data_IF_989343015767
#
_entry.id   IF_989343015767
#
_cell.length_a   1.000
_cell.length_b   1.000
_cell.length_c   1.000
_cell.angle_alpha   90.00
_cell.angle_beta   90.00
_cell.angle_gamma   90.00
#
_symmetry.space_group_name_H-M   'P 1'
#
loop_
_entity.id
_entity.type
_entity.pdbx_description
1 polymer ?
#
# COMPACT_ATOMS: atom_id res chain seq x y z
N UNK A 1 5.48 -20.52 -42.63
CA UNK A 1 4.91 -19.29 -41.86
C UNK A 1 4.82 -19.31 -40.49
N UNK A 2 5.93 -18.56 -40.10
CA UNK A 2 5.88 -18.22 -38.71
C UNK A 2 4.57 -17.65 -38.15
N UNK A 3 3.86 -18.05 -37.33
CA UNK A 3 2.45 -17.85 -36.77
C UNK A 3 2.83 -16.82 -35.87
N UNK A 4 2.75 -15.62 -36.09
CA UNK A 4 2.96 -14.04 -35.27
C UNK A 4 2.46 -14.78 -33.83
N UNK A 5 2.71 -15.17 -32.93
CA UNK A 5 2.29 -14.97 -31.35
C UNK A 5 1.04 -13.43 -31.58
N UNK A 6 0.34 -13.55 -31.26
CA UNK A 6 -0.31 -12.73 -30.72
C UNK A 6 0.15 -11.52 -29.38
N UNK A 7 0.25 -10.73 -28.95
CA UNK A 7 0.44 -10.37 -28.27
C UNK A 7 -0.87 -10.63 -27.10
N UNK A 8 -0.28 -10.83 -26.23
CA UNK A 8 -1.38 -11.03 -24.95
C UNK A 8 -2.20 -9.81 -24.34
N UNK A 9 -3.61 -10.02 -24.72
CA UNK A 9 -4.57 -8.72 -24.15
C UNK A 9 -4.08 -8.60 -22.56
N UNK A 10 -4.09 -7.40 -22.41
CA UNK A 10 -3.99 -6.79 -20.90
C UNK A 10 -5.46 -6.04 -20.56
N UNK A 11 -6.08 -6.13 -20.12
CA UNK A 11 -7.17 -6.02 -19.04
C UNK A 11 -6.61 -5.16 -18.05
N UNK A 12 -7.32 -3.57 -18.32
CA UNK A 12 -6.50 -2.63 -16.95
C UNK A 12 -7.87 -2.05 -16.66
N UNK A 13 -8.23 -2.66 -15.24
CA UNK A 13 -9.58 -1.96 -14.64
C UNK A 13 -9.15 -0.49 -14.26
N UNK A 14 -9.99 0.65 -14.96
CA UNK A 14 -9.48 1.72 -13.96
C UNK A 14 -10.88 2.34 -13.29
N UNK A 15 -10.79 2.27 -12.12
CA UNK A 15 -12.25 2.85 -11.10
C UNK A 15 -11.81 4.42 -11.36
N UNK A 16 -13.41 4.95 -11.38
CA UNK A 16 -13.49 6.29 -11.33
C UNK A 16 -14.60 6.44 -10.49
N UNK A 17 -14.17 8.19 -9.75
CA UNK A 17 -15.05 8.46 -9.10
C UNK A 17 -14.77 10.33 -8.99
N UNK A 18 -15.63 10.79 -9.37
CA UNK A 18 -15.48 12.61 -8.90
C UNK A 18 -13.82 12.87 -8.92
N UNK A 19 -13.27 12.92 -10.39
CA UNK A 19 -11.80 12.93 -10.85
C UNK A 19 -11.81 13.92 -12.13
N UNK A 20 -12.72 14.25 -12.49
CA UNK A 20 -12.56 14.75 -13.77
C UNK A 20 -11.05 15.72 -14.70
N UNK A 21 -10.53 16.33 -13.51
CA UNK A 21 -9.84 17.03 -13.69
C UNK A 21 -8.35 16.17 -13.81
N UNK A 22 -8.21 14.90 -13.59
CA UNK A 22 -7.15 14.34 -13.79
C UNK A 22 -7.25 12.86 -14.61
N UNK A 23 -8.32 12.57 -14.81
CA UNK A 23 -9.00 11.70 -15.71
C UNK A 23 -8.10 11.57 -16.80
N UNK A 24 -8.09 12.52 -17.82
CA UNK A 24 -7.79 12.47 -19.21
C UNK A 24 -6.28 12.29 -19.22
N UNK A 25 -5.62 12.46 -18.20
CA UNK A 25 -4.31 12.59 -18.52
C UNK A 25 -3.87 11.20 -17.78
N UNK A 26 -4.60 10.52 -17.09
CA UNK A 26 -4.66 9.00 -16.66
C UNK A 26 -4.69 8.12 -17.97
N UNK A 27 -6.10 8.06 -18.90
CA UNK A 27 -5.96 7.69 -19.76
C UNK A 27 -5.19 7.78 -21.19
N UNK A 28 -4.77 9.27 -21.22
CA UNK A 28 -3.83 9.09 -22.11
C UNK A 28 -2.67 8.15 -22.26
N UNK A 29 -1.81 8.54 -21.15
CA UNK A 29 -0.97 7.32 -20.53
C UNK A 29 -1.17 6.01 -20.36
N UNK A 30 -2.12 5.52 -20.35
CA UNK A 30 -2.16 4.21 -20.78
C UNK A 30 -2.80 3.91 -22.15
N UNK A 31 -2.86 4.93 -22.92
CA UNK A 31 -3.21 4.74 -24.16
C UNK A 31 -1.94 4.74 -25.05
N UNK A 32 -0.60 5.64 -24.38
CA UNK A 32 0.77 5.90 -25.27
C UNK A 32 1.59 4.73 -24.55
N UNK A 33 0.98 3.62 -23.92
CA UNK A 33 1.68 2.23 -23.65
C UNK A 33 2.18 2.20 -24.99
N UNK A 34 3.71 1.15 -25.14
CA UNK A 34 4.23 0.85 -25.67
C UNK A 34 3.56 -0.77 -25.85
N UNK A 35 3.08 -1.26 -24.83
CA UNK A 35 2.08 -2.23 -25.54
C UNK A 35 0.59 -2.29 -25.68
N UNK A 36 0.79 -2.80 -27.01
CA UNK A 36 -0.62 -1.93 -27.31
C UNK A 36 -2.10 -2.92 -27.49
N UNK A 37 -2.30 -3.74 -27.05
CA UNK A 37 -3.07 -4.82 -26.56
C UNK A 37 -3.41 -4.33 -25.23
N UNK A 38 -4.52 -3.52 -25.42
CA UNK A 38 -5.24 -3.41 -24.57
C UNK A 38 -6.46 -3.62 -24.22
N UNK A 39 -7.17 -3.73 -23.11
CA UNK A 39 -8.42 -3.34 -22.84
C UNK A 39 -8.68 -2.62 -21.53
N UNK A 40 -8.62 -1.47 -22.29
CA UNK A 40 -8.85 -0.57 -20.90
C UNK A 40 -10.51 0.04 -20.47
N UNK A 41 -10.89 -0.96 -19.58
CA UNK A 41 -12.27 -0.65 -19.09
C UNK A 41 -12.44 0.08 -17.61
N UNK A 42 -13.33 1.78 -18.31
CA UNK A 42 -13.24 2.43 -16.89
C UNK A 42 -14.42 1.65 -16.63
N UNK A 43 -14.47 2.23 -14.93
CA UNK A 43 -15.69 1.55 -14.05
C UNK A 43 -15.98 3.07 -13.56
N UNK A 44 -16.97 3.53 -13.85
CA UNK A 44 -17.52 5.24 -13.43
C UNK A 44 -18.44 4.64 -11.98
N UNK A 45 -18.30 4.93 -11.12
CA UNK A 45 -18.81 4.49 -10.02
C UNK A 45 -19.47 5.29 -9.36
N UNK A 46 -20.87 5.65 -10.48
CA UNK A 46 -21.25 6.94 -10.09
C UNK A 46 -21.09 8.38 -9.49
N UNK A 47 -19.96 9.18 -10.66
CA UNK A 47 -19.89 9.89 -10.75
C UNK A 47 -20.29 11.21 -10.56
N UNK A 48 -20.45 12.19 -9.86
CA UNK A 48 -21.51 13.25 -10.36
C UNK A 48 -20.51 14.33 -10.72
N UNK A 49 -19.27 14.58 -10.87
CA UNK A 49 -18.73 15.30 -11.95
C UNK A 49 -18.75 15.08 -13.74
N UNK A 50 -17.76 15.83 -14.19
CA UNK A 50 -17.77 15.17 -15.45
C UNK A 50 -16.89 14.20 -15.61
N UNK A 51 -16.60 13.48 -15.09
CA UNK A 51 -16.00 12.31 -14.99
C UNK A 51 -16.42 11.21 -15.85
N UNK A 52 -17.78 11.00 -16.06
CA UNK A 52 -18.44 9.77 -17.21
C UNK A 52 -18.68 10.13 -18.32
N UNK A 53 -18.61 11.38 -18.39
CA UNK A 53 -18.82 12.37 -19.86
C UNK A 53 -17.46 11.70 -20.25
N UNK A 54 -16.34 12.40 -19.93
CA UNK A 54 -14.90 11.79 -20.33
C UNK A 54 -14.78 10.62 -20.37
N UNK A 55 -15.03 9.91 -19.98
CA UNK A 55 -14.61 7.98 -19.93
C UNK A 55 -15.37 8.05 -21.25
N UNK A 56 -16.90 8.35 -21.81
CA UNK A 56 -17.64 8.09 -22.79
C UNK A 56 -17.06 8.88 -23.83
N UNK A 57 -16.15 9.92 -24.19
CA UNK A 57 -15.41 10.59 -24.84
C UNK A 57 -14.34 9.73 -25.26
N UNK A 58 -13.96 9.27 -24.33
CA UNK A 58 -12.38 8.34 -24.82
C UNK A 58 -13.15 7.25 -25.61
N UNK A 59 -13.85 6.29 -24.95
CA UNK A 59 -14.37 5.43 -25.40
C UNK A 59 -15.15 5.15 -26.81
N UNK A 60 -15.51 6.82 -27.21
CA UNK A 60 -16.13 6.85 -28.88
C UNK A 60 -14.53 6.85 -29.21
N UNK A 61 -13.48 7.31 -29.03
CA UNK A 61 -12.13 7.90 -30.13
C UNK A 61 -11.18 6.56 -29.87
N UNK A 62 -11.57 5.79 -29.51
CA UNK A 62 -10.27 4.66 -29.00
C UNK A 62 -11.09 3.16 -28.73
N UNK A 63 -11.28 2.56 -29.50
CA UNK A 63 -11.88 0.82 -29.38
C UNK A 63 -11.27 -0.08 -28.12
N UNK A 64 -9.93 0.64 -27.63
CA UNK A 64 -9.18 -0.06 -26.58
C UNK A 64 -9.67 0.30 -25.01
N UNK A 65 -10.62 1.16 -25.36
CA UNK A 65 -11.50 2.21 -24.18
C UNK A 65 -12.58 1.41 -23.95
N UNK A 66 -13.58 1.13 -23.17
CA UNK A 66 -14.98 1.06 -22.68
C UNK A 66 -15.18 1.67 -21.46
N UNK A 67 -16.43 1.86 -21.13
CA UNK A 67 -16.57 2.29 -20.08
C UNK A 67 -18.16 1.20 -19.80
N UNK A 68 -18.47 1.29 -17.87
CA UNK A 68 -19.20 0.79 -17.61
C UNK A 68 -19.63 1.88 -16.72
N UNK A 69 -20.81 2.52 -16.76
CA UNK A 69 -21.19 2.94 -15.53
C UNK A 69 -21.92 2.08 -14.09
N UNK A 70 -21.56 2.50 -12.88
CA UNK A 70 -22.65 1.99 -11.75
C UNK A 70 -22.86 2.96 -10.92
N UNK A 71 -23.77 2.76 -10.10
CA UNK A 71 -24.05 3.34 -8.81
C UNK A 71 -23.09 3.02 -8.10
N UNK A 72 -22.76 4.12 -7.21
CA UNK A 72 -21.43 3.97 -6.24
C UNK A 72 -21.61 3.05 -5.18
N UNK A 73 -20.42 2.12 -5.51
CA UNK A 73 -20.63 1.07 -4.65
C UNK A 73 -18.79 0.82 -3.62
N UNK A 74 -17.76 2.27 -4.04
CA UNK A 74 -16.48 2.29 -3.78
C UNK A 74 -15.86 1.54 -4.24
N UNK A 75 -14.17 2.01 -3.98
CA UNK A 75 -13.67 1.40 -4.92
C UNK A 75 -12.90 0.34 -4.95
N UNK A 76 -13.40 -1.21 -3.96
CA UNK A 76 -13.21 -2.13 -4.23
C UNK A 76 -14.61 -2.72 -5.26
N UNK A 77 -15.90 -2.45 -5.13
CA UNK A 77 -17.12 -2.50 -5.97
C UNK A 77 -16.83 -2.24 -7.38
N UNK A 78 -15.97 -1.19 -7.64
CA UNK A 78 -15.77 -0.61 -8.54
C UNK A 78 -14.87 -1.50 -9.04
N UNK A 79 -13.57 -1.82 -8.82
CA UNK A 79 -12.55 -2.66 -9.01
C UNK A 79 -13.08 -4.42 -9.22
N UNK A 80 -14.15 -4.74 -8.63
CA UNK A 80 -14.52 -6.23 -8.38
C UNK A 80 -15.62 -6.15 -9.98
N UNK A 81 -16.82 -4.72 -10.11
CA UNK A 81 -17.22 -4.76 -11.29
C UNK A 81 -16.52 -4.91 -12.49
N UNK A 82 -15.12 -4.12 -12.51
CA UNK A 82 -14.12 -4.39 -13.54
C UNK A 82 -14.08 -5.41 -14.02
N UNK A 83 -13.84 -6.62 -12.91
CA UNK A 83 -12.90 -7.90 -13.18
C UNK A 83 -14.09 -8.64 -13.87
N UNK A 84 -15.60 -8.49 -13.27
CA UNK A 84 -16.54 -8.93 -14.57
C UNK A 84 -16.54 -8.67 -15.69
N UNK A 85 -16.04 -7.37 -16.08
CA UNK A 85 -16.31 -7.28 -17.53
C UNK A 85 -15.21 -6.73 -18.21
N UNK A 86 -13.74 -6.75 -17.89
CA UNK A 86 -12.39 -6.68 -18.48
C UNK A 86 -12.28 -8.02 -19.24
N UNK A 87 -11.67 -7.80 -20.09
CA UNK A 87 -10.61 -8.65 -21.07
C UNK A 87 -9.60 -9.31 -21.06
N UNK A 88 -9.15 -10.28 -21.41
CA UNK A 88 -7.48 -10.69 -21.51
C UNK A 88 -7.27 -11.62 -20.74
N UNK A 89 -6.35 -12.52 -20.91
CA UNK A 89 -5.51 -13.56 -19.98
C UNK A 89 -4.78 -13.28 -18.91
N UNK A 90 -4.66 -11.65 -19.05
CA UNK A 90 -3.68 -10.74 -17.87
C UNK A 90 -4.54 -9.75 -17.46
N UNK A 91 -4.10 -9.53 -16.01
CA UNK A 91 -5.42 -8.09 -15.42
C UNK A 91 -4.69 -7.30 -14.67
N UNK A 92 -4.47 -6.27 -14.44
CA UNK A 92 -3.93 -4.82 -13.95
C UNK A 92 -4.95 -4.23 -13.70
N UNK A 93 -4.71 -2.94 -12.64
CA UNK A 93 -5.40 -1.81 -12.17
C UNK A 93 -4.57 -0.76 -12.19
N UNK A 94 -5.52 0.30 -12.25
CA UNK A 94 -5.03 1.37 -12.40
C UNK A 94 -5.63 2.83 -11.88
N UNK A 95 -5.29 3.18 -11.16
CA UNK A 95 -6.15 4.41 -10.27
C UNK A 95 -6.55 5.65 -11.46
N UNK A 96 -7.87 6.30 -11.46
CA UNK A 96 -8.29 7.20 -12.05
C UNK A 96 -7.24 8.60 -12.09
N UNK A 97 -6.09 8.77 -11.10
CA UNK A 97 -5.36 10.15 -10.77
C UNK A 97 -4.18 9.98 -10.95
N UNK A 98 -3.71 8.80 -11.38
CA UNK A 98 -2.68 8.51 -11.70
C UNK A 98 -1.99 8.47 -13.07
N UNK A 99 -0.65 8.56 -13.17
CA UNK A 99 0.22 7.99 -14.51
C UNK A 99 0.88 6.99 -14.66
N UNK A 100 0.66 6.13 -15.88
CA UNK A 100 1.64 4.64 -15.91
C UNK A 100 2.60 5.04 -17.08
N UNK A 101 3.75 4.72 -16.64
CA UNK A 101 5.08 5.37 -17.34
C UNK A 101 4.76 4.23 -19.28
N UNK A 102 5.46 4.77 -19.96
CA UNK A 102 4.94 4.05 -21.21
C UNK A 102 5.25 3.03 -21.49
N UNK A 103 6.77 2.31 -20.77
CA UNK A 103 7.14 1.23 -20.44
C UNK A 103 6.81 -0.47 -19.56
N UNK A 104 5.69 0.32 -18.68
CA UNK A 104 5.41 -0.30 -17.82
C UNK A 104 5.22 -1.59 -17.87
N UNK A 105 4.15 -1.50 -18.57
CA UNK A 105 2.81 -3.07 -18.97
C UNK A 105 4.12 -3.90 -19.37
N UNK A 106 4.91 -3.39 -20.68
CA UNK A 106 5.62 -4.36 -21.40
C UNK A 106 7.08 -4.50 -20.56
N UNK A 107 7.67 -3.55 -19.06
CA UNK A 107 8.46 -4.37 -18.89
C UNK A 107 8.05 -5.21 -17.47
N UNK A 108 6.44 -5.60 -16.79
CA UNK A 108 5.55 -6.39 -16.36
C UNK A 108 5.34 -7.69 -17.17
N UNK A 109 5.30 -7.52 -18.25
CA UNK A 109 5.02 -8.65 -19.73
C UNK A 109 6.14 -9.35 -19.44
N UNK A 110 7.29 -8.54 -19.97
CA UNK A 110 8.41 -9.39 -20.00
C UNK A 110 9.21 -9.84 -18.79
N UNK A 111 9.05 -9.75 -17.89
CA UNK A 111 9.38 -10.42 -16.34
C UNK A 111 8.14 -11.72 -16.56
N UNK A 112 7.41 -11.11 -16.14
CA UNK A 112 5.95 -12.94 -16.45
C UNK A 112 6.23 -13.92 -16.99
N UNK A 113 6.19 -13.50 -18.67
CA UNK A 113 7.17 -14.75 -19.70
C UNK A 113 8.27 -15.23 -19.22
N UNK A 114 9.17 -14.62 -18.78
CA UNK A 114 11.12 -14.97 -18.48
C UNK A 114 10.67 -15.77 -17.00
N UNK A 115 9.78 -15.67 -16.55
CA UNK A 115 9.56 -16.29 -14.78
C UNK A 115 8.48 -17.22 -14.99
N UNK A 116 7.71 -17.00 -15.99
CA UNK A 116 6.37 -18.04 -15.85
C UNK A 116 5.74 -17.79 -14.14
N UNK A 117 5.72 -16.19 -13.39
CA UNK A 117 5.28 -16.12 -12.41
C UNK A 117 3.93 -16.54 -12.57
N UNK A 118 3.19 -16.32 -11.64
CA UNK A 118 1.55 -15.98 -11.37
C UNK A 118 1.07 -14.20 -11.19
N UNK A 119 2.12 -13.43 -10.97
CA UNK A 119 2.29 -12.15 -11.18
C UNK A 119 3.17 -11.73 -11.07
N UNK A 120 3.66 -10.28 -11.33
CA UNK A 120 4.64 -9.65 -11.19
C UNK A 120 4.19 -8.06 -10.57
N UNK A 121 5.09 -7.77 -10.03
CA UNK A 121 5.32 -6.33 -9.03
C UNK A 121 6.04 -5.93 -9.28
N UNK A 122 6.24 -4.01 -9.95
CA UNK A 122 7.40 -3.58 -9.84
C UNK A 122 7.22 -1.91 -9.06
N UNK A 123 8.80 -1.26 -9.14
CA UNK A 123 8.75 -0.08 -7.97
C UNK A 123 7.79 0.92 -8.64
N UNK A 124 7.67 2.28 -7.67
CA UNK A 124 6.80 2.87 -7.89
C UNK A 124 7.54 4.29 -7.52
N UNK A 125 6.88 5.46 -8.26
CA UNK A 125 7.26 6.92 -7.53
C UNK A 125 6.38 7.79 -7.31
N UNK A 126 6.33 8.64 -6.53
CA UNK A 126 5.45 9.65 -5.83
C UNK A 126 5.50 10.91 -6.47
N UNK A 127 4.56 11.87 -6.83
CA UNK A 127 5.19 13.17 -7.54
C UNK A 127 5.10 13.92 -5.93
N UNK A 128 6.13 15.08 -5.48
CA UNK A 128 5.74 15.89 -4.86
C UNK A 128 6.31 17.54 -5.32
N UNK A 129 5.16 17.91 -5.75
CA UNK A 129 5.14 19.05 -6.76
C UNK A 129 5.69 18.38 -7.63
N UNK A 130 6.56 19.34 -8.42
CA UNK A 130 7.18 19.16 -9.85
C UNK A 130 8.45 17.80 -9.74
N UNK A 131 8.53 17.03 -8.71
CA UNK A 131 9.68 16.20 -8.53
C UNK A 131 8.83 14.97 -8.11
N UNK A 132 8.79 14.05 -9.30
CA UNK A 132 9.20 12.68 -8.99
C UNK A 132 9.91 12.05 -8.49
N UNK A 133 9.97 11.77 -7.23
CA UNK A 133 10.97 10.45 -6.39
C UNK A 133 10.54 9.40 -6.30
N UNK A 134 10.93 8.16 -6.40
CA UNK A 134 10.67 6.33 -6.32
C UNK A 134 10.58 6.71 -4.45
N UNK A 135 9.56 6.05 -4.28
CA UNK A 135 9.76 5.50 -3.03
C UNK A 135 10.62 5.04 -1.92
N UNK A 136 11.59 5.23 -0.91
CA UNK A 136 12.65 4.80 -0.62
C UNK A 136 12.30 3.17 -0.27
N UNK A 137 11.16 2.95 0.50
CA UNK A 137 10.69 1.77 0.99
C UNK A 137 10.35 0.89 -0.34
N UNK A 138 9.88 1.48 -1.47
CA UNK A 138 9.60 0.69 -2.76
C UNK A 138 10.98 0.16 -3.22
N UNK A 139 11.75 1.15 -3.90
CA UNK A 139 13.03 0.88 -4.07
C UNK A 139 13.56 -0.34 -3.24
N UNK A 140 13.43 -0.33 -1.40
CA UNK A 140 14.38 -1.78 -1.33
C UNK A 140 13.71 -2.63 -1.34
N UNK A 141 12.76 -2.80 -1.68
CA UNK A 141 11.36 -4.16 -2.31
C UNK A 141 12.12 -4.72 -3.25
N UNK A 142 12.03 -3.46 -4.25
CA UNK A 142 12.22 -4.17 -5.49
C UNK A 142 13.94 -3.94 -6.17
N UNK A 143 14.63 -3.78 -5.45
CA UNK A 143 15.86 -3.44 -5.59
C UNK A 143 16.73 -4.30 -6.71
N UNK A 144 16.04 -5.75 -7.28
CA UNK A 144 16.38 -6.59 -7.86
C UNK A 144 15.43 -7.61 -8.59
N UNK A 145 15.28 -7.43 -9.94
CA UNK A 145 14.82 -8.26 -10.66
C UNK A 145 14.98 -9.71 -10.65
N UNK A 146 13.96 -10.18 -9.72
CA UNK A 146 13.74 -11.54 -9.41
C UNK A 146 12.35 -12.38 -9.62
N UNK A 147 12.48 -13.76 -9.97
CA UNK A 147 10.92 -14.67 -9.20
C UNK A 147 11.91 -14.97 -8.25
N UNK A 148 10.31 -14.95 -7.16
CA UNK A 148 10.30 -15.33 -5.73
C UNK A 148 9.23 -15.91 -4.92
N UNK A 149 9.60 -16.35 -4.03
CA UNK A 149 8.30 -17.07 -2.84
C UNK A 149 8.01 -15.94 -1.88
N UNK A 150 6.94 -15.91 -1.13
CA UNK A 150 6.65 -14.99 -0.20
C UNK A 150 8.08 -15.38 1.39
N UNK A 151 8.05 -16.80 1.12
CA UNK A 151 8.64 -17.25 2.27
C UNK A 151 10.42 -17.04 1.99
N UNK A 152 10.90 -16.17 0.72
CA UNK A 152 11.99 -16.11 0.93
C UNK A 152 12.13 -14.42 1.39
N UNK A 153 10.98 -13.56 0.66
CA UNK A 153 10.91 -12.37 0.61
C UNK A 153 9.54 -11.52 1.45
N UNK A 154 9.59 -12.35 2.66
CA UNK A 154 8.08 -11.82 2.85
C UNK A 154 8.29 -10.24 3.41
N UNK A 155 9.16 -9.43 3.57
CA UNK A 155 8.84 -7.95 3.35
C UNK A 155 8.29 -7.53 2.54
N UNK A 156 7.99 -8.04 1.32
CA UNK A 156 7.72 -7.77 0.05
C UNK A 156 6.02 -7.39 0.47
N UNK A 157 5.60 -7.70 1.31
CA UNK A 157 3.81 -7.65 1.73
C UNK A 157 3.70 -6.77 2.29
N UNK A 158 4.92 -5.68 2.09
CA UNK A 158 4.62 -4.02 2.36
C UNK A 158 4.38 -3.36 0.91
N UNK A 159 4.85 -3.95 -0.07
CA UNK A 159 3.74 -3.50 -1.19
C UNK A 159 2.04 -4.11 -1.59
N UNK A 160 1.59 -3.25 -0.83
CA UNK A 160 0.14 -3.31 -1.25
C UNK A 160 -0.86 -2.97 -1.79
N UNK A 161 -0.63 -2.31 -2.51
CA UNK A 161 -0.88 -1.49 -3.86
C UNK A 161 -1.29 -2.58 -4.93
N UNK A 162 -2.49 -2.01 -5.72
CA UNK A 162 -3.52 -3.16 -6.31
C UNK A 162 -2.65 -2.29 -7.77
N UNK A 163 -2.37 -1.39 -8.00
CA UNK A 163 -2.05 -0.94 -9.65
C UNK A 163 -0.30 -1.25 -10.02
N UNK A 164 0.38 -1.35 -9.23
CA UNK A 164 2.01 -1.16 -9.72
C UNK A 164 2.11 -3.31 -10.02
N UNK A 165 1.03 -3.88 -10.18
CA UNK A 165 0.70 -5.25 -10.43
C UNK A 165 0.44 -5.78 -11.50
N UNK A 166 0.95 -6.53 -12.48
CA UNK A 166 -0.26 -7.74 -13.39
C UNK A 166 0.00 -8.96 -12.91
N UNK A 167 -1.25 -10.05 -12.86
CA UNK A 167 -1.60 -10.53 -12.65
C UNK A 167 -2.05 -11.69 -14.05
N UNK A 168 -1.57 -12.73 -13.61
CA UNK A 168 -2.55 -14.00 -14.74
C UNK A 168 -3.90 -13.82 -14.07
N UNK A 169 -5.41 -14.30 -15.43
CA UNK A 169 -6.37 -14.19 -14.74
C UNK A 169 -6.42 -15.69 -14.37
N UNK A 170 -6.04 -16.83 -14.88
CA UNK A 170 -6.69 -17.96 -14.33
C UNK A 170 -5.51 -18.04 -12.88
N UNK A 171 -5.01 -17.68 -12.52
CA UNK A 171 -4.46 -17.21 -10.73
C UNK A 171 -5.38 -16.74 -9.90
N UNK A 172 -5.37 -15.05 -10.52
CA UNK A 172 -6.42 -14.31 -9.97
C UNK A 172 -8.00 -15.22 -9.49
N UNK A 173 -8.71 -16.10 -10.20
CA UNK A 173 -9.69 -16.43 -10.06
C UNK A 173 -9.83 -18.13 -9.66
N UNK A 174 -8.52 -19.14 -10.14
CA UNK A 174 -8.28 -19.67 -9.42
C UNK A 174 -8.31 -20.00 -7.67
N UNK A 175 -7.52 -18.84 -7.11
CA UNK A 175 -7.46 -18.38 -5.72
C UNK A 175 -8.34 -17.92 -5.31
N UNK A 176 -9.32 -17.36 -5.91
CA UNK A 176 -10.32 -16.55 -5.48
C UNK A 176 -10.13 -15.38 -4.94
N UNK A 177 -9.70 -14.73 -6.14
CA UNK A 177 -8.97 -13.04 -5.55
C UNK A 177 -10.42 -12.45 -5.59
N UNK A 178 -10.56 -11.50 -4.95
CA UNK A 178 -11.34 -10.37 -5.04
C UNK A 178 -11.08 -9.17 -4.05
N UNK A 179 -11.30 -7.73 -4.58
CA UNK A 179 -11.21 -7.06 -3.59
C UNK A 179 -11.95 -6.52 -2.25
N UNK A 180 -11.83 -6.27 -0.96
CA UNK A 180 -13.18 -6.06 -0.19
C UNK A 180 -14.30 -5.01 -0.45
N UNK A 181 -15.29 -5.17 -0.35
CA UNK A 181 -16.07 -4.14 -0.45
C UNK A 181 -16.61 -3.12 0.61
N UNK A 182 -17.06 -1.92 1.03
CA UNK A 182 -17.27 -1.29 1.67
C UNK A 182 -16.21 -0.65 2.61
N UNK A 183 -15.14 -0.93 2.20
CA UNK A 183 -13.60 -0.53 3.50
C UNK A 183 -12.74 0.18 2.53
N UNK A 184 -12.42 1.26 3.32
CA UNK A 184 -11.03 1.71 2.83
C UNK A 184 -9.77 1.08 2.56
N UNK A 185 -8.59 1.12 1.43
CA UNK A 185 -7.62 0.35 1.71
C UNK A 185 -7.81 -1.55 1.26
N UNK A 186 -8.92 -1.58 0.86
CA UNK A 186 -8.80 -2.74 0.20
C UNK A 186 -7.69 -3.61 -0.40
N UNK A 187 -7.15 -3.02 -0.85
CA UNK A 187 -5.98 -3.37 -2.08
C UNK A 187 -4.89 -4.13 -0.95
N UNK A 188 -4.98 -4.03 0.70
CA UNK A 188 -4.11 -4.76 1.50
C UNK A 188 -4.28 -5.83 1.49
N UNK A 189 -5.63 -6.09 1.73
CA UNK A 189 -6.03 -7.45 2.27
C UNK A 189 -5.98 -8.30 0.69
N UNK A 190 -6.00 -8.17 -0.18
CA UNK A 190 -6.36 -8.70 -1.51
C UNK A 190 -4.50 -8.79 -2.01
N UNK A 191 -4.11 -7.80 -1.94
CA UNK A 191 -2.50 -8.16 -2.44
C UNK A 191 -1.58 -8.93 -1.32
N UNK A 192 -2.07 -9.25 0.19
CA UNK A 192 -1.15 -9.70 0.55
C UNK A 192 -1.84 -11.16 0.62
N UNK A 193 -3.05 -11.58 0.79
CA UNK A 193 -3.17 -13.09 -0.21
C UNK A 193 -2.66 -13.61 -1.42
N UNK A 194 -2.71 -12.18 -2.62
CA UNK A 194 -1.97 -13.05 -3.75
C UNK A 194 -0.47 -13.07 -3.51
N UNK A 195 0.27 -12.58 -2.77
CA UNK A 195 1.62 -12.81 -2.60
C UNK A 195 1.75 -14.31 -1.69
N UNK A 196 0.65 -14.44 -0.51
CA UNK A 196 1.05 -15.47 0.21
C UNK A 196 0.46 -17.11 -0.90
N UNK A 197 -0.72 -16.44 -2.15
CA UNK A 197 -1.43 -17.67 -2.66
C UNK A 197 -0.11 -18.04 -3.40
N UNK A 198 0.29 -17.37 -3.78
CA UNK A 198 1.41 -17.26 -5.51
C UNK A 198 2.51 -18.18 -5.00
N UNK A 199 2.73 -19.26 -6.70
CA UNK A 199 3.52 -20.21 -6.18
C UNK A 199 5.30 -19.78 -6.46
N UNK A 200 4.71 -18.73 -7.27
CA UNK A 200 5.88 -17.59 -7.26
C UNK A 200 5.30 -16.02 -8.11
N UNK A 201 5.47 -15.10 -7.72
CA UNK A 201 5.97 -13.39 -8.05
C UNK A 201 7.22 -13.17 -8.89
N UNK A 202 6.73 -11.91 -10.26
CA UNK A 202 8.10 -11.41 -9.62
C UNK A 202 8.38 -10.35 -9.28
N UNK A 203 9.61 -10.04 -9.27
CA UNK A 203 9.64 -8.56 -8.94
C UNK A 203 10.58 -7.57 -10.25
N UNK A 204 10.35 -6.50 -10.58
CA UNK A 204 11.59 -5.62 -10.94
C UNK A 204 11.68 -4.67 -10.49
N UNK A 205 12.65 -3.77 -10.65
CA UNK A 205 13.13 -2.31 -10.57
C UNK A 205 12.67 -1.48 -11.26
N UNK A 206 11.76 -1.74 -12.41
CA UNK A 206 11.29 -0.80 -13.01
C UNK A 206 10.25 -0.08 -12.33
N UNK A 207 9.96 1.40 -12.28
CA UNK A 207 9.04 2.30 -12.28
C UNK A 207 7.84 2.56 -12.97
N UNK A 208 7.26 1.47 -12.70
CA UNK A 208 5.83 0.73 -13.28
C UNK A 208 4.99 1.84 -13.25
N UNK A 209 4.90 2.74 -12.36
CA UNK A 209 3.63 3.73 -11.99
C UNK A 209 4.08 5.21 -11.25
N UNK A 210 3.43 6.42 -11.41
CA UNK A 210 3.53 7.59 -10.87
C UNK A 210 2.27 7.75 -9.90
N UNK A 211 2.97 7.98 -8.86
CA UNK A 211 1.67 8.24 -8.05
C UNK A 211 1.53 9.85 -7.68
N UNK A 212 0.36 10.09 -7.76
CA UNK A 212 0.04 11.96 -7.23
C UNK A 212 -0.39 11.83 -6.00
N UNK A 213 0.26 13.02 -5.62
CA UNK A 213 -0.49 13.72 -3.97
C UNK A 213 -1.81 14.67 -4.43
N UNK A 214 -2.99 14.76 -4.29
CA UNK A 214 -4.30 15.42 -4.93
C UNK A 214 -3.64 16.79 -3.69
N UNK A 215 -3.69 17.87 -3.64
CA UNK A 215 -3.32 18.82 -2.90
C UNK A 215 -4.80 19.39 -1.72
N UNK A 216 -5.33 19.36 -2.73
CA UNK A 216 -7.07 19.66 -1.84
C UNK A 216 -7.28 18.48 -1.22
N UNK A 217 -6.84 17.57 -0.43
CA UNK A 217 -7.07 16.55 0.37
C UNK A 217 -8.09 15.68 -0.19
N UNK A 218 -8.69 15.68 -0.85
CA UNK A 218 -9.68 14.96 -1.59
C UNK A 218 -9.36 13.32 -1.59
N UNK A 219 -8.03 12.73 -1.52
CA UNK A 219 -7.75 11.92 -1.33
C UNK A 219 -7.69 10.74 -0.02
N UNK A 220 -8.64 9.47 -0.38
CA UNK A 220 -8.66 8.43 1.07
C UNK A 220 -7.46 8.38 2.00
N UNK A 221 -6.49 8.37 1.52
CA UNK A 221 -4.98 8.09 2.24
C UNK A 221 -4.72 9.55 2.24
N UNK A 222 -5.11 10.23 2.51
CA UNK A 222 -5.11 11.83 3.42
C UNK A 222 -6.22 11.64 4.76
N UNK A 223 -6.84 11.20 4.76
CA UNK A 223 -7.77 10.81 6.05
C UNK A 223 -7.35 10.68 7.63
N UNK A 224 -6.47 10.19 8.17
CA UNK A 224 -6.18 9.26 8.85
C UNK A 224 -6.31 9.78 10.22
N UNK A 225 -6.74 10.95 10.76
CA UNK A 225 -7.51 11.66 11.74
C UNK A 225 -9.09 11.32 11.75
N UNK A 226 -9.44 10.76 10.56
CA UNK A 226 -10.81 10.49 11.28
C UNK A 226 -10.95 9.17 11.96
N UNK A 227 -11.95 9.05 12.79
CA UNK A 227 -12.47 7.37 13.18
C UNK A 227 -13.06 6.23 12.66
N UNK A 228 -13.24 6.75 11.07
CA UNK A 228 -13.83 5.17 9.92
C UNK A 228 -12.80 5.30 9.16
N UNK A 229 -11.56 6.50 8.83
CA UNK A 229 -10.18 5.80 8.61
C UNK A 229 -9.48 4.76 9.46
N UNK A 230 -9.23 4.86 10.78
CA UNK A 230 -8.65 4.41 11.77
C UNK A 230 -9.48 2.72 11.36
N UNK A 231 -10.83 2.89 12.05
CA UNK A 231 -11.99 1.56 12.13
C UNK A 231 -11.31 1.07 10.51
N UNK A 232 -11.70 1.27 9.50
CA UNK A 232 -11.03 0.41 8.02
C UNK A 232 -9.45 0.26 8.15
N UNK A 233 -9.05 1.16 8.64
CA UNK A 233 -7.33 0.43 8.92
C UNK A 233 -7.10 -0.71 9.86
N UNK A 234 -8.16 -0.71 10.76
CA UNK A 234 -8.05 -2.18 11.58
C UNK A 234 -8.30 -3.10 11.21
N UNK A 235 -9.57 -2.85 10.27
CA UNK A 235 -10.76 -4.14 9.69
C UNK A 235 -9.63 -4.89 8.66
N UNK A 236 -8.89 -3.58 7.83
CA UNK A 236 -7.89 -4.57 6.65
C UNK A 236 -6.96 -4.64 7.52
N UNK A 237 -6.38 -4.89 8.12
CA UNK A 237 -5.28 -5.29 9.32
C UNK A 237 -5.13 -6.63 9.29
N UNK A 238 -6.56 -6.91 10.09
CA UNK A 238 -6.81 -8.03 10.57
C UNK A 238 -7.24 -8.82 9.60
N UNK A 239 -7.83 -8.55 8.42
CA UNK A 239 -8.18 -9.17 7.41
C UNK A 239 -7.02 -9.74 6.97
N UNK A 240 -5.58 -9.32 6.40
CA UNK A 240 -3.77 -9.04 6.27
C UNK A 240 -3.97 -10.36 7.15
N UNK A 241 -3.69 -9.99 8.69
CA UNK A 241 -2.97 -10.69 9.55
C UNK A 241 -3.90 -12.25 9.32
N UNK A 242 -5.11 -12.33 9.21
CA UNK A 242 -5.58 -13.43 9.22
C UNK A 242 -5.02 -14.21 8.02
N UNK A 243 -5.01 -13.48 7.19
CA UNK A 243 -4.62 -14.09 5.63
C UNK A 243 -2.94 -14.98 6.18
N UNK A 244 -1.93 -14.17 6.65
CA UNK A 244 -0.97 -14.56 6.52
C UNK A 244 -0.82 -15.41 7.91
N UNK A 245 -1.23 -15.58 8.73
CA UNK A 245 -1.76 -16.30 10.08
C UNK A 245 -2.39 -17.85 9.28
N UNK A 246 -3.00 -17.58 8.40
CA UNK A 246 -3.79 -18.94 8.15
C UNK A 246 -3.26 -19.97 6.72
N UNK A 247 -2.23 -19.09 5.77
CA UNK A 247 -1.82 -19.50 4.75
C UNK A 247 -0.19 -19.79 5.06
N UNK A 248 0.71 -18.50 5.53
CA UNK A 248 1.44 -18.05 5.69
C UNK A 248 2.71 -19.10 6.67
N UNK A 249 3.84 -19.09 6.58
CA UNK A 249 5.03 -20.04 7.53
C UNK A 249 5.17 -18.70 8.76
N UNK A 250 5.18 -19.16 10.06
CA UNK A 250 5.70 -18.43 10.95
C UNK A 250 6.63 -17.48 10.86
N UNK A 251 7.22 -17.59 9.78
CA UNK A 251 8.51 -16.61 9.54
C UNK A 251 8.11 -15.72 8.83
N UNK A 252 6.42 -15.91 7.75
CA UNK A 252 6.31 -14.48 7.05
C UNK A 252 5.21 -14.34 8.10
N UNK A 253 4.09 -14.61 8.46
CA UNK A 253 3.92 -14.01 10.17
C UNK A 253 4.43 -13.00 10.44
N UNK A 254 5.50 -13.31 10.84
CA UNK A 254 6.67 -12.75 12.32
C UNK A 254 6.95 -11.77 11.49
N UNK A 255 7.97 -11.44 10.35
CA UNK A 255 7.74 -10.62 9.82
C UNK A 255 6.96 -9.60 9.22
N UNK A 256 5.46 -10.27 8.69
CA UNK A 256 4.57 -9.06 8.18
C UNK A 256 3.87 -8.56 9.81
N UNK A 257 3.92 -9.02 10.95
CA UNK A 257 3.24 -8.19 12.11
C UNK A 257 4.64 -7.03 12.87
N UNK A 258 5.92 -7.37 12.75
CA UNK A 258 7.10 -6.77 13.13
C UNK A 258 7.42 -6.01 12.20
N UNK A 259 7.25 -5.91 10.63
CA UNK A 259 8.00 -5.25 10.33
C UNK A 259 6.80 -4.18 8.87
N UNK A 260 5.76 -5.44 8.07
CA UNK A 260 5.07 -5.00 7.40
C UNK A 260 4.09 -3.96 8.14
N UNK A 261 2.97 -4.79 9.19
CA UNK A 261 2.05 -4.34 9.81
C UNK A 261 2.46 -2.83 10.75
N UNK A 262 3.33 -2.99 11.13
CA UNK A 262 4.44 -1.93 12.36
C UNK A 262 4.58 -0.89 11.70
N UNK A 263 5.41 -0.72 10.74
CA UNK A 263 5.96 0.18 9.62
C UNK A 263 4.74 1.21 8.69
N UNK A 264 3.62 0.26 8.76
CA UNK A 264 2.19 0.81 8.57
C UNK A 264 1.95 1.67 9.57
N UNK A 265 1.49 1.07 10.91
CA UNK A 265 0.96 1.71 11.88
C UNK A 265 1.39 2.91 12.40
N UNK A 266 2.83 2.72 11.94
CA UNK A 266 3.54 3.98 12.63
C UNK A 266 2.83 5.60 12.27
N UNK A 267 2.36 5.31 10.73
CA UNK A 267 2.09 6.89 10.04
C UNK A 267 0.82 6.98 10.72
N UNK A 268 0.12 6.49 11.69
CA UNK A 268 -1.09 6.91 12.45
C UNK A 268 -0.91 7.92 14.08
N UNK A 269 0.74 7.40 14.32
CA UNK A 269 1.47 8.02 15.72
C UNK A 269 1.49 9.66 15.72
N UNK A 270 1.54 10.13 13.86
CA UNK A 270 1.50 11.40 14.16
C UNK A 270 0.28 12.31 14.42
N UNK A 271 -0.60 11.75 14.13
CA UNK A 271 -1.78 11.82 14.33
C UNK A 271 -2.44 12.28 15.88
N UNK A 272 -1.53 11.60 16.91
CA UNK A 272 -1.54 11.40 18.79
C UNK A 272 -1.63 12.57 18.98
N UNK A 273 -0.91 13.95 18.39
CA UNK A 273 -1.21 15.44 19.12
C UNK A 273 -2.77 15.75 18.99
N UNK A 274 -3.36 15.99 18.13
CA UNK A 274 -4.26 16.28 17.65
C UNK A 274 -5.66 15.93 17.64
N UNK A 275 -5.76 14.10 18.06
CA UNK A 275 -6.76 13.08 17.84
C UNK A 275 -7.56 13.35 19.33
N UNK A 276 -8.80 12.90 19.01
CA UNK A 276 -10.35 12.77 19.90
C UNK A 276 -9.87 11.89 20.36
N UNK A 277 -10.56 11.57 21.91
CA UNK A 277 -10.57 10.52 22.96
C UNK A 277 -10.87 9.03 22.22
N UNK A 278 -12.45 9.44 21.29
CA UNK A 278 -12.60 8.48 20.78
C UNK A 278 -11.37 7.43 19.92
N UNK A 279 -11.01 8.62 19.36
CA UNK A 279 -9.96 8.02 18.24
C UNK A 279 -8.57 7.32 19.30
N UNK A 280 -8.60 7.65 20.34
CA UNK A 280 -7.17 7.58 20.97
C UNK A 280 -7.69 5.69 21.88
N UNK A 281 -8.71 6.47 21.92
CA UNK A 281 -9.04 5.05 22.47
C UNK A 281 -9.19 3.24 21.88
N UNK A 282 -9.47 3.80 20.40
CA UNK A 282 -9.43 2.77 19.07
C UNK A 282 -8.49 2.61 18.65
N UNK A 283 -7.42 3.57 18.89
CA UNK A 283 -5.92 3.07 18.41
C UNK A 283 -5.38 2.47 19.43
N UNK A 284 -5.34 2.46 20.66
CA UNK A 284 -5.16 1.49 21.75
C UNK A 284 -5.59 0.27 21.87
N UNK A 285 -6.90 0.25 21.58
CA UNK A 285 -7.33 -1.12 21.32
C UNK A 285 -6.90 -1.78 20.03
N UNK A 286 -6.93 -1.51 19.24
CA UNK A 286 -5.90 -2.21 18.00
C UNK A 286 -4.58 -2.76 18.48
N UNK A 287 -3.76 -1.43 18.90
CA UNK A 287 -2.41 -1.95 18.98
C UNK A 287 -2.28 -3.29 19.99
N UNK A 288 -3.17 -2.95 21.00
CA UNK A 288 -3.35 -4.03 21.93
C UNK A 288 -3.83 -5.25 21.81
N UNK A 289 -4.87 -5.44 20.19
CA UNK A 289 -5.24 -6.25 19.59
C UNK A 289 -4.26 -7.40 18.94
N UNK A 290 -2.96 -6.67 18.50
CA UNK A 290 -2.52 -6.67 17.42
C UNK A 290 -0.74 -6.90 18.21
N UNK A 291 -0.22 -6.38 19.19
CA UNK A 291 0.84 -6.40 19.74
C UNK A 291 0.79 -7.12 21.27
N UNK A 292 -0.15 -6.69 21.81
CA UNK A 292 -0.85 -7.46 22.87
C UNK A 292 0.57 -8.03 24.09
N UNK A 293 0.50 -8.97 23.88
CA UNK A 293 1.66 -10.01 24.39
C UNK A 293 2.84 -9.98 23.26
N UNK A 294 3.17 -9.29 22.31
CA UNK A 294 4.69 -9.30 21.53
C UNK A 294 4.80 -7.79 21.44
N UNK A 295 4.07 -6.99 21.67
CA UNK A 295 4.98 -5.67 21.81
C UNK A 295 5.58 -4.59 20.82
N UNK A 296 5.23 -3.57 20.31
CA UNK A 296 6.13 -2.74 19.54
C UNK A 296 6.99 -2.81 19.12
N UNK A 297 8.09 -2.43 20.90
CA UNK A 297 9.17 -2.60 21.03
C UNK A 297 10.42 -3.62 20.40
N UNK A 298 9.73 -4.72 20.17
CA UNK A 298 10.42 -5.61 18.86
C UNK A 298 10.28 -5.45 17.80
N UNK A 299 9.42 -4.90 17.19
CA UNK A 299 9.29 -4.45 15.92
C UNK A 299 10.48 -4.09 14.95
N UNK A 300 10.63 -3.90 13.25
CA UNK A 300 11.65 -3.35 13.05
C UNK A 300 11.36 -1.30 12.71
N UNK A 301 10.24 -1.30 13.78
CA UNK A 301 10.20 0.31 13.84
C UNK A 301 12.06 1.61 14.65
N UNK A 302 12.04 2.38 13.78
CA UNK A 302 12.90 3.26 14.38
C UNK A 302 12.15 3.82 15.95
N UNK A 303 13.37 4.02 16.90
CA UNK A 303 13.14 4.14 17.95
C UNK A 303 12.29 5.20 18.79
N UNK A 304 12.00 6.32 18.03
CA UNK A 304 11.14 7.09 18.44
C UNK A 304 9.52 6.38 18.43
N UNK A 305 9.33 5.41 17.28
CA UNK A 305 7.79 4.84 16.80
C UNK A 305 7.62 3.58 18.14
N UNK A 306 9.23 2.92 18.31
CA UNK A 306 9.02 1.82 19.06
C UNK A 306 8.29 2.50 20.63
N UNK A 307 8.92 3.46 21.01
CA UNK A 307 8.43 4.34 22.44
C UNK A 307 7.24 4.22 22.57
N UNK A 308 6.57 5.48 20.82
CA UNK A 308 5.59 5.72 20.70
C UNK A 308 4.33 4.42 21.04
N UNK A 309 4.66 3.26 20.07
CA UNK A 309 4.22 2.23 20.12
C UNK A 309 3.81 1.66 21.63
N UNK A 310 4.97 1.30 21.85
CA UNK A 310 4.83 0.86 23.74
C UNK A 310 3.77 1.91 24.39
N UNK A 311 3.91 3.18 24.42
CA UNK A 311 3.22 4.26 25.25
C UNK A 311 1.50 4.25 24.62
N UNK A 312 1.39 3.92 23.24
CA UNK A 312 0.09 3.77 22.98
C UNK A 312 -0.49 2.23 23.76
N UNK A 313 0.11 1.51 23.80
CA UNK A 313 -0.05 -0.04 24.58
C UNK A 313 -0.32 0.20 25.83
N UNK A 314 0.52 1.29 26.50
CA UNK A 314 -0.28 1.50 27.97
C UNK A 314 -1.15 2.80 28.33
N UNK A 315 -1.88 3.15 27.27
CA UNK A 315 -2.64 4.27 27.19
C UNK A 315 -2.12 5.52 28.09
N UNK A 316 -0.70 6.15 27.42
CA UNK A 316 -0.21 6.82 28.32
C UNK A 316 -0.41 8.19 26.69
N UNK A 317 -1.19 8.92 26.50
CA UNK A 317 -1.71 9.55 25.42
C UNK A 317 -0.45 10.99 25.36
N UNK A 318 -0.16 11.29 26.61
CA UNK A 318 0.06 12.65 26.78
C UNK A 318 2.06 12.28 26.49
N UNK A 319 2.39 11.53 26.90
CA UNK A 319 4.00 10.94 26.75
C UNK A 319 3.91 10.89 25.10
N UNK A 320 3.15 9.78 24.69
CA UNK A 320 2.97 9.54 23.12
C UNK A 320 2.83 11.02 22.45
N UNK A 321 2.29 11.90 22.82
CA UNK A 321 2.02 13.30 22.22
C UNK A 321 3.50 14.09 22.45
N UNK A 322 3.88 14.08 23.47
CA UNK A 322 5.31 14.88 23.22
C UNK A 322 6.63 14.31 22.85
N UNK A 323 6.38 12.79 22.46
CA UNK A 323 7.24 12.32 21.16
C UNK A 323 7.35 12.99 20.27
N UNK A 324 5.74 12.46 19.51
CA UNK A 324 5.06 12.77 18.44
C UNK A 324 5.64 13.92 18.08
N UNK A 325 5.12 15.17 18.67
CA UNK A 325 5.71 16.86 18.81
C UNK A 325 7.22 17.17 18.57
N UNK A 326 7.88 16.06 19.37
CA UNK A 326 9.04 16.15 19.56
C UNK A 326 9.62 15.90 18.30
N UNK A 327 9.55 15.23 17.40
CA UNK A 327 10.00 14.78 16.04
C UNK A 327 9.28 15.90 15.17
N UNK A 328 8.15 16.31 14.85
CA UNK A 328 8.02 17.48 14.17
C UNK A 328 8.35 18.48 14.51
N UNK A 329 8.69 18.94 15.68
CA UNK A 329 9.48 20.15 15.69
C UNK A 329 10.75 20.40 15.40
N UNK A 330 11.78 19.20 15.65
CA UNK A 330 13.24 19.31 15.52
C UNK A 330 13.38 18.74 14.35
N UNK A 331 12.44 18.20 13.84
CA UNK A 331 12.98 17.23 12.06
C UNK A 331 14.15 16.50 12.78
N UNK A 332 14.90 15.61 13.74
CA UNK A 332 15.65 14.72 13.75
C UNK A 332 15.29 13.92 14.83
N UNK A 333 16.46 12.66 14.87
CA UNK A 333 16.53 11.58 16.01
C UNK A 333 16.05 12.40 17.43
N UNK A 334 15.32 11.47 18.19
CA UNK A 334 15.27 11.93 19.44
C UNK A 334 16.53 12.21 20.37
N UNK A 335 16.80 12.78 21.04
CA UNK A 335 18.50 12.72 21.86
C UNK A 335 18.87 11.39 22.14
N UNK A 336 19.98 10.85 22.32
CA UNK A 336 20.54 9.77 22.65
C UNK A 336 21.43 9.90 23.80
N UNK A 337 21.96 8.36 24.99
CA UNK A 337 22.62 8.86 26.01
C UNK A 337 23.07 7.40 26.27
N UNK A 338 23.94 7.32 27.13
CA UNK A 338 24.80 6.23 27.14
C UNK A 338 24.51 5.81 28.74
N UNK A 339 23.48 4.49 28.87
CA UNK A 339 23.21 4.23 30.15
C UNK A 339 23.95 3.10 31.04
N UNK A 340 24.29 2.43 32.04
CA UNK A 340 24.63 1.61 32.71
C UNK A 340 23.51 0.33 31.76
N UNK A 341 23.03 0.12 31.18
CA UNK A 341 22.21 -0.83 30.49
C UNK A 341 22.38 -1.17 28.71
N UNK A 342 23.15 0.15 28.79
CA UNK A 342 23.67 0.34 26.79
C UNK A 342 22.98 1.38 26.75
N UNK A 343 22.87 2.24 25.34
CA UNK A 343 22.69 3.18 24.95
C UNK A 343 20.89 3.16 24.51
N UNK A 344 20.26 4.35 25.01
CA UNK A 344 18.96 4.56 24.70
C UNK A 344 18.53 6.12 24.62
N UNK A 345 17.33 6.25 23.87
CA UNK A 345 16.97 7.27 23.71
C UNK A 345 16.40 8.41 24.84
N UNK A 346 16.55 9.35 25.11
CA UNK A 346 16.60 10.40 26.17
C UNK A 346 15.02 11.12 25.79
N UNK A 347 13.82 11.07 25.85
CA UNK A 347 13.25 11.91 25.75
C UNK A 347 12.92 13.16 26.58
N UNK A 348 12.97 14.26 26.23
CA UNK A 348 12.72 15.62 27.25
C UNK A 348 11.30 15.69 27.61
N UNK A 349 11.08 15.49 29.30
CA UNK A 349 10.10 14.95 29.96
C UNK A 349 9.09 14.39 29.90
N UNK A 350 9.64 13.24 29.67
CA UNK A 350 9.66 11.79 29.84
C UNK A 350 11.10 11.07 30.97
N UNK A 351 9.86 10.44 32.13
CA UNK A 351 10.85 10.01 33.47
C UNK A 351 11.26 8.57 32.52
N UNK A 352 12.25 8.05 32.54
CA UNK A 352 12.90 7.31 32.20
C UNK A 352 12.95 6.03 32.79
N UNK A 353 12.65 6.46 34.40
CA UNK A 353 12.42 5.09 35.35
C UNK A 353 11.15 4.67 34.87
N UNK A 354 10.25 4.94 34.14
CA UNK A 354 8.58 4.79 34.02
C UNK A 354 8.59 4.17 32.73
N UNK A 355 9.28 4.05 32.32
CA UNK A 355 9.09 2.70 30.97
C UNK A 355 9.89 1.94 31.23
N UNK A 356 9.35 0.78 29.91
CA UNK A 356 10.29 -0.42 29.84
C UNK A 356 11.53 0.20 29.17
N UNK A 357 12.75 -0.15 29.63
CA UNK A 357 13.72 -0.12 29.43
C UNK A 357 14.22 -0.40 28.03
N UNK A 358 13.62 -1.59 27.36
CA UNK A 358 13.51 -2.13 25.88
C UNK A 358 13.31 -1.11 25.22
N UNK A 359 12.01 -0.52 25.55
CA UNK A 359 11.56 0.59 24.76
C UNK A 359 12.35 1.77 24.35
N UNK A 360 13.12 2.15 24.79
CA UNK A 360 14.15 3.31 25.37
C UNK A 360 15.67 2.78 24.98
N UNK A 361 15.92 1.45 24.41
CA UNK A 361 16.99 0.40 23.75
C UNK A 361 17.49 1.21 22.53
N UNK A 362 18.34 1.24 22.18
CA UNK A 362 18.78 1.57 20.80
C UNK A 362 19.63 0.13 20.59
N UNK A 363 19.43 -0.11 19.32
CA UNK A 363 19.90 -1.19 18.52
C UNK A 363 21.69 -0.44 17.93
N UNK A 364 22.19 -1.32 17.57
CA UNK A 364 23.85 -0.84 17.44
C UNK A 364 23.53 0.07 16.09
N UNK A 365 22.84 -0.53 14.80
CA UNK A 365 22.58 -0.32 13.57
C UNK A 365 21.95 1.84 13.95
N UNK A 366 21.38 1.72 15.15
CA UNK A 366 20.92 3.02 15.62
C UNK A 366 21.82 4.22 16.76
N UNK A 367 22.75 3.90 16.57
CA UNK A 367 23.61 4.68 17.94
C UNK A 367 24.30 5.76 16.93
N UNK A 368 24.18 6.43 17.60
CA UNK A 368 24.35 7.57 16.83
C UNK A 368 25.59 8.90 17.83
N UNK A 369 26.16 8.37 18.59
CA UNK A 369 26.52 8.91 19.89
C UNK A 369 28.48 8.51 20.43
#
# INVERSE_FOLDING_TARGET
>A
MKLRRRSPLVGVVVPVFDVEAYLPETLDSLLAQSHRELDVLVVDDGSTDGSGAIADEYAARDPRVRVVHIANRGLGGARNEGLRHVRGDLVTFADSDDVVPPEAYTALLRQLRRTGADFVTGSVARWDGDRLTELPWMRRLHRRRAAEVVESHPEILGDVFAWNKLFRRDFWDGVGLAWPEGVRYEDQPTTTRAYVAARRFGVVPDIVYHWRIRFDGSSITQQRSSLDDLRDRWTTKRMSLSTVTDFGSDKVTRVFVDRVLAGDMQRYFVEIPGCSDEWWDLLVAGVREFWGTRSLVHSGLPPAHRLTGWLVQMGRRDDATAVMEYLVRHGGPLPQVRSPQGPRIDVPGLDPLSVDPAALALRDAEVRI
#
